data_IF_574776521640
#
_entry.id   IF_574776521640
#
_cell.length_a   1.000
_cell.length_b   1.000
_cell.length_c   1.000
_cell.angle_alpha   90.00
_cell.angle_beta   90.00
_cell.angle_gamma   90.00
#
_symmetry.space_group_name_H-M   'P 1'
#
loop_
_entity.id
_entity.type
_entity.pdbx_description
1 polymer ?
#
# COMPACT_ATOMS: atom_id res chain seq x y z
N UNK A 1 3.78 44.85 4.02
CA UNK A 1 2.34 43.52 3.96
C UNK A 1 2.87 42.69 2.75
N UNK A 2 3.20 41.55 3.24
CA UNK A 2 3.56 40.15 2.44
C UNK A 2 2.14 39.43 2.29
N UNK A 3 1.58 39.33 0.85
CA UNK A 3 0.35 38.56 0.68
C UNK A 3 0.68 37.27 0.86
N UNK A 4 0.01 36.65 1.36
CA UNK A 4 -0.03 35.23 1.11
C UNK A 4 0.16 34.46 0.04
N UNK A 5 0.65 33.18 -0.17
CA UNK A 5 1.19 32.69 -1.35
C UNK A 5 0.08 31.59 -1.21
N UNK A 6 -0.88 31.26 -1.85
CA UNK A 6 -1.87 30.02 -1.77
C UNK A 6 -0.80 28.63 -1.54
N UNK A 7 -1.43 28.12 -0.68
CA UNK A 7 -0.35 26.89 -0.65
C UNK A 7 -0.90 26.01 -1.77
N UNK A 8 0.00 25.07 -2.16
CA UNK A 8 -0.18 24.21 -3.17
C UNK A 8 -1.59 23.38 -3.69
N UNK A 9 -1.98 22.97 -2.40
CA UNK A 9 -2.97 22.05 -2.24
C UNK A 9 -4.64 23.09 -2.84
N UNK A 10 -4.52 24.02 -2.40
CA UNK A 10 -5.82 25.10 -2.75
C UNK A 10 -5.51 25.50 -4.25
N UNK A 11 -4.86 24.71 -5.26
CA UNK A 11 -5.21 24.56 -6.72
C UNK A 11 -6.42 23.89 -7.57
N UNK A 12 -6.88 22.89 -5.95
CA UNK A 12 -7.32 21.73 -6.84
C UNK A 12 -8.94 21.97 -6.88
N UNK A 13 -9.33 23.49 -6.66
CA UNK A 13 -10.67 24.41 -6.50
C UNK A 13 -11.25 24.83 -8.05
N UNK A 14 -10.47 24.29 -8.89
CA UNK A 14 -10.62 25.19 -10.65
C UNK A 14 -11.10 23.77 -11.69
N UNK A 15 -11.71 22.85 -10.95
CA UNK A 15 -12.17 21.75 -12.65
C UNK A 15 -13.19 20.71 -12.09
N UNK A 16 -14.13 21.32 -11.97
CA UNK A 16 -15.61 20.39 -11.70
C UNK A 16 -16.76 21.21 -12.39
N UNK A 17 -17.24 21.04 -14.16
CA UNK A 17 -18.30 21.68 -14.61
C UNK A 17 -18.30 21.04 -16.17
N UNK A 18 -19.85 20.34 -16.05
CA UNK A 18 -20.29 20.00 -17.42
C UNK A 18 -19.72 18.27 -17.84
N UNK A 19 -20.91 17.68 -17.45
CA UNK A 19 -21.71 17.15 -18.95
C UNK A 19 -22.94 16.13 -17.80
N UNK A 20 -24.10 16.40 -17.72
CA UNK A 20 -25.43 15.65 -17.61
C UNK A 20 -25.74 15.68 -19.20
N UNK A 21 -26.27 14.48 -19.56
CA UNK A 21 -26.77 14.13 -20.83
C UNK A 21 -27.88 12.81 -20.14
N UNK A 22 -28.97 12.96 -19.53
CA UNK A 22 -30.05 12.34 -19.77
C UNK A 22 -30.69 11.69 -20.93
N UNK A 23 -31.17 10.08 -20.88
CA UNK A 23 -32.60 9.88 -21.79
C UNK A 23 -32.74 8.46 -20.75
N UNK A 24 -33.97 8.25 -20.97
CA UNK A 24 -35.62 8.09 -20.58
C UNK A 24 -35.92 6.88 -21.56
N UNK A 25 -36.63 6.06 -21.18
CA UNK A 25 -37.63 4.82 -21.12
C UNK A 25 -37.50 3.90 -21.70
N UNK A 26 -38.09 2.90 -20.88
CA UNK A 26 -38.93 1.94 -22.00
C UNK A 26 -39.44 0.98 -21.09
N UNK A 27 -40.50 0.74 -20.33
CA UNK A 27 -41.92 -0.04 -19.93
C UNK A 27 -41.70 -1.29 -20.41
N UNK A 28 -42.27 -2.26 -19.76
CA UNK A 28 -43.40 -3.64 -19.67
C UNK A 28 -43.26 -4.83 -19.82
N UNK A 29 -43.40 -5.92 -19.48
CA UNK A 29 -44.52 -6.40 -18.63
C UNK A 29 -44.70 -7.89 -18.69
N UNK A 30 -44.83 -8.36 -17.52
CA UNK A 30 -46.16 -9.83 -17.35
C UNK A 30 -45.38 -10.68 -17.35
N UNK A 31 -45.68 -11.63 -15.99
CA UNK A 31 -46.46 -12.75 -16.84
C UNK A 31 -45.46 -13.97 -15.98
N UNK A 32 -46.69 -14.34 -14.68
CA UNK A 32 -46.75 -15.26 -13.88
C UNK A 32 -46.02 -16.76 -14.06
N UNK A 33 -46.40 -17.28 -12.61
CA UNK A 33 -46.62 -18.80 -12.09
C UNK A 33 -46.13 -19.86 -11.54
N UNK A 34 -46.15 -19.63 -10.13
CA UNK A 34 -45.58 -20.58 -9.42
C UNK A 34 -46.46 -22.44 -9.93
N UNK A 35 -45.90 -23.27 -10.43
CA UNK A 35 -46.87 -23.88 -8.33
C UNK A 35 -45.03 -24.86 -7.82
N UNK A 36 -45.68 -24.81 -6.39
CA UNK A 36 -45.02 -25.65 -5.11
C UNK A 36 -44.70 -27.26 -5.50
N UNK A 37 -43.74 -27.97 -4.60
CA UNK A 37 -43.08 -29.30 -4.66
C UNK A 37 -41.93 -29.12 -3.81
N UNK A 38 -42.32 -30.19 -3.07
CA UNK A 38 -41.99 -30.14 -1.86
C UNK A 38 -40.19 -30.86 -1.22
N UNK A 39 -39.55 -29.92 -0.36
CA UNK A 39 -38.48 -29.91 -0.15
C UNK A 39 -38.14 -31.63 0.59
N UNK A 40 -36.59 -32.00 0.60
CA UNK A 40 -36.19 -33.64 0.87
C UNK A 40 -35.54 -32.60 2.22
N UNK A 41 -35.71 -32.78 3.13
CA UNK A 41 -34.77 -32.53 4.56
C UNK A 41 -33.61 -33.69 4.42
N UNK A 42 -32.38 -33.08 4.23
CA UNK A 42 -31.16 -33.49 4.44
C UNK A 42 -30.34 -32.66 5.15
N UNK A 43 -30.21 -32.84 6.92
CA UNK A 43 -28.85 -31.99 7.08
C UNK A 43 -28.09 -32.20 6.76
N UNK A 44 -27.33 -30.99 6.68
CA UNK A 44 -25.82 -31.09 6.12
C UNK A 44 -25.01 -30.94 7.50
N UNK A 45 -24.69 -32.01 7.79
CA UNK A 45 -23.56 -31.90 9.00
C UNK A 45 -22.23 -31.47 8.26
N UNK A 46 -21.87 -30.76 9.57
CA UNK A 46 -20.24 -30.07 8.85
C UNK A 46 -20.50 -28.89 7.82
N UNK A 47 -20.15 -27.89 8.75
CA UNK A 47 -19.35 -26.53 8.21
C UNK A 47 -18.04 -26.77 8.14
N UNK A 48 -17.13 -26.40 7.29
CA UNK A 48 -16.03 -26.44 7.33
C UNK A 48 -15.44 -25.54 8.29
N UNK A 49 -15.00 -26.08 9.30
CA UNK A 49 -14.02 -25.19 10.25
C UNK A 49 -13.09 -24.54 9.12
N UNK A 50 -13.72 -23.07 9.02
CA UNK A 50 -13.25 -22.36 8.38
C UNK A 50 -11.79 -21.53 9.03
N UNK A 51 -11.02 -22.50 9.80
CA UNK A 51 -9.47 -21.66 10.36
C UNK A 51 -8.37 -21.55 8.87
N UNK A 52 -8.64 -20.36 8.61
CA UNK A 52 -7.90 -20.07 7.27
C UNK A 52 -6.37 -20.53 7.94
N UNK A 53 -5.27 -21.11 7.89
CA UNK A 53 -3.90 -21.79 7.47
C UNK A 53 -3.35 -20.65 7.67
N UNK A 54 -3.61 -19.40 7.18
CA UNK A 54 -2.24 -18.39 6.87
C UNK A 54 -2.43 -17.18 7.39
N UNK A 55 -1.32 -16.31 7.94
CA UNK A 55 -1.39 -15.30 8.11
C UNK A 55 -0.28 -14.19 7.78
N UNK A 56 -0.97 -12.99 7.81
CA UNK A 56 0.22 -12.10 7.54
C UNK A 56 0.79 -11.59 8.18
N UNK A 57 2.03 -11.91 8.38
CA UNK A 57 2.94 -11.03 9.05
C UNK A 57 3.17 -9.55 9.32
N UNK A 58 3.31 -9.30 10.41
CA UNK A 58 3.74 -7.60 10.67
C UNK A 58 5.05 -7.24 9.84
N UNK A 59 5.26 -6.61 9.33
CA UNK A 59 6.28 -6.00 8.30
C UNK A 59 8.10 -5.86 9.14
N UNK A 60 7.81 -5.51 10.89
CA UNK A 60 8.86 -5.77 11.49
C UNK A 60 9.01 -7.17 11.83
N UNK A 61 8.58 -8.33 11.39
CA UNK A 61 8.97 -9.48 11.29
C UNK A 61 10.14 -9.64 10.17
N UNK A 62 11.23 -10.65 10.68
CA UNK A 62 12.65 -10.94 9.96
C UNK A 62 12.09 -10.93 8.24
N UNK A 63 12.78 -10.46 7.83
CA UNK A 63 12.88 -10.60 6.22
C UNK A 63 13.75 -11.25 5.37
N UNK A 64 13.45 -12.19 3.96
CA UNK A 64 14.24 -13.36 3.61
C UNK A 64 14.68 -12.30 2.61
N UNK A 65 14.01 -11.24 2.14
CA UNK A 65 14.56 -10.00 1.10
C UNK A 65 13.55 -9.15 1.14
N UNK A 66 14.07 -7.76 0.05
CA UNK A 66 12.63 -6.86 -0.43
C UNK A 66 12.82 -7.27 -1.85
N UNK A 67 11.39 -7.32 -2.38
CA UNK A 67 11.35 -7.10 -3.80
C UNK A 67 10.78 -5.67 -4.04
N UNK A 68 11.56 -5.10 -5.73
CA UNK A 68 11.22 -3.55 -5.90
C UNK A 68 11.33 -3.72 -7.26
N UNK A 69 10.75 -2.82 -8.46
CA UNK A 69 10.76 -3.11 -9.58
C UNK A 69 11.24 -1.36 -9.94
N UNK A 70 11.83 -1.38 -11.50
CA UNK A 70 12.84 -0.91 -11.79
C UNK A 70 11.36 -0.23 -12.78
N UNK A 71 11.54 1.05 -12.95
CA UNK A 71 10.41 1.97 -13.85
C UNK A 71 10.99 2.00 -15.15
N UNK A 72 9.65 1.51 -15.94
CA UNK A 72 10.22 1.37 -17.26
C UNK A 72 9.34 2.29 -18.24
N UNK A 73 8.50 2.79 -18.16
CA UNK A 73 7.00 3.42 -18.45
C UNK A 73 7.76 4.79 -19.04
N UNK A 74 8.33 5.94 -20.04
CA UNK A 74 8.06 6.49 -20.32
C UNK A 74 6.80 7.40 -20.47
N UNK A 75 6.06 6.71 -20.81
CA UNK A 75 4.24 7.32 -20.99
C UNK A 75 4.30 7.80 -19.80
N UNK A 76 4.41 7.00 -18.25
CA UNK A 76 4.08 7.60 -16.85
C UNK A 76 5.30 8.49 -16.67
N UNK A 77 5.95 8.32 -16.62
CA UNK A 77 6.90 9.10 -15.99
C UNK A 77 8.04 10.70 -17.16
N UNK A 78 7.62 10.48 -17.89
CA UNK A 78 8.14 11.57 -19.23
C UNK A 78 9.28 11.98 -19.03
N UNK A 79 10.12 13.31 -18.66
CA UNK A 79 11.09 13.52 -18.37
C UNK A 79 11.50 13.63 -17.16
N UNK A 80 10.76 12.74 -16.19
CA UNK A 80 11.05 12.39 -14.80
C UNK A 80 11.43 11.07 -14.62
N UNK A 81 11.50 10.25 -15.77
CA UNK A 81 12.29 8.81 -15.58
C UNK A 81 13.67 8.59 -15.28
N UNK A 82 14.43 9.67 -15.93
CA UNK A 82 16.27 9.57 -15.14
C UNK A 82 16.15 9.34 -13.57
N UNK A 83 15.35 10.87 -13.21
CA UNK A 83 15.91 11.14 -11.82
C UNK A 83 14.69 9.59 -10.69
N UNK A 84 13.26 8.94 -11.45
CA UNK A 84 12.77 8.18 -10.85
C UNK A 84 13.68 7.15 -10.52
N UNK A 85 14.55 6.67 -11.93
CA UNK A 85 15.67 5.93 -11.64
C UNK A 85 16.57 5.26 -10.89
N UNK A 86 17.06 7.39 -10.72
CA UNK A 86 18.60 7.39 -9.84
C UNK A 86 17.77 7.47 -8.21
N UNK A 87 16.33 7.41 -7.87
CA UNK A 87 15.92 7.14 -6.91
C UNK A 87 15.69 6.10 -6.18
N UNK A 88 15.24 5.02 -7.02
CA UNK A 88 14.65 3.85 -6.92
C UNK A 88 15.98 2.81 -6.52
N UNK A 89 17.05 3.48 -7.37
CA UNK A 89 18.90 2.73 -7.55
C UNK A 89 19.24 3.06 -5.56
N UNK A 90 19.04 4.44 -5.22
CA UNK A 90 19.44 4.54 -4.19
C UNK A 90 18.92 3.97 -3.21
N UNK A 91 17.71 4.25 -3.21
CA UNK A 91 16.70 3.22 -2.16
C UNK A 91 16.91 1.60 -2.06
N UNK A 92 17.34 0.92 -3.26
CA UNK A 92 17.42 -0.09 -3.28
C UNK A 92 19.00 -0.33 -2.69
N UNK A 93 20.10 0.29 -3.13
CA UNK A 93 21.62 0.60 -2.22
C UNK A 93 21.26 0.50 -0.54
N UNK A 94 20.18 1.80 -0.31
CA UNK A 94 20.38 1.52 1.08
C UNK A 94 19.51 0.49 1.71
N UNK A 95 18.46 -0.05 1.45
CA UNK A 95 17.86 -1.36 1.96
C UNK A 95 18.86 -2.51 1.74
N UNK A 96 19.53 -2.75 0.59
CA UNK A 96 20.82 -3.89 0.34
C UNK A 96 21.89 -3.68 1.96
N UNK A 97 21.78 -2.43 2.32
CA UNK A 97 22.94 -2.43 3.62
C UNK A 97 22.20 -3.26 4.60
N UNK A 98 20.89 -3.89 4.63
CA UNK A 98 20.03 -4.46 5.81
C UNK A 98 19.83 -6.01 5.46
N UNK A 99 19.27 -5.64 4.46
CA UNK A 99 18.92 -6.97 3.59
C UNK A 99 19.20 -7.46 2.40
N UNK A 100 18.93 -8.71 1.85
CA UNK A 100 18.70 -8.97 0.44
C UNK A 100 17.65 -8.07 -0.25
N UNK A 101 17.94 -6.99 -1.53
CA UNK A 101 17.28 -6.66 -2.47
C UNK A 101 17.26 -7.05 -3.87
N UNK A 102 16.26 -7.58 -4.00
CA UNK A 102 15.63 -8.11 -5.40
C UNK A 102 15.00 -6.89 -6.62
N UNK A 103 15.41 -6.69 -7.26
CA UNK A 103 14.63 -5.41 -8.67
C UNK A 103 14.39 -6.43 -9.37
N UNK A 104 12.75 -6.01 -9.65
CA UNK A 104 12.43 -6.71 -11.10
C UNK A 104 12.78 -5.41 -12.34
N UNK A 105 13.32 -6.11 -13.18
CA UNK A 105 13.12 -5.24 -14.43
C UNK A 105 12.82 -5.86 -15.49
N UNK A 106 12.01 -5.39 -16.56
CA UNK A 106 12.20 -5.64 -18.08
C UNK A 106 13.52 -6.28 -18.71
N UNK A 107 13.66 -7.16 -19.15
CA UNK A 107 14.61 -7.80 -19.92
C UNK A 107 15.80 -7.17 -21.11
N UNK A 108 15.23 -5.85 -21.61
CA UNK A 108 15.83 -5.09 -22.15
C UNK A 108 16.39 -4.11 -21.67
N UNK A 109 15.62 -3.80 -20.72
CA UNK A 109 16.04 -2.53 -19.51
C UNK A 109 17.11 -3.52 -18.37
N UNK A 110 17.41 -4.37 -18.09
CA UNK A 110 18.08 -5.49 -17.11
C UNK A 110 19.50 -5.08 -16.52
N UNK A 111 20.39 -4.63 -17.83
CA UNK A 111 21.31 -4.13 -17.56
C UNK A 111 21.42 -2.80 -16.99
N UNK A 112 20.89 -1.70 -17.57
CA UNK A 112 20.80 -0.53 -16.86
C UNK A 112 20.42 -0.93 -15.69
N UNK A 113 19.61 -1.35 -15.24
CA UNK A 113 19.17 -1.52 -13.87
C UNK A 113 20.61 -2.10 -13.43
N UNK A 114 20.95 -3.43 -13.81
CA UNK A 114 22.22 -3.67 -12.95
C UNK A 114 23.69 -2.73 -13.11
N UNK A 115 24.12 -1.75 -13.45
CA UNK A 115 24.71 -0.90 -13.64
C UNK A 115 24.33 0.21 -12.59
N UNK A 116 22.97 0.73 -12.49
CA UNK A 116 22.23 1.72 -11.42
C UNK A 116 22.76 0.89 -10.29
N UNK A 117 22.25 0.02 -10.03
CA UNK A 117 22.44 -0.60 -8.57
C UNK A 117 23.61 -1.27 -8.23
N UNK A 118 24.48 -1.11 -9.15
CA UNK A 118 25.67 -2.18 -8.84
C UNK A 118 25.50 -3.63 -8.22
N UNK A 119 26.45 -4.12 -7.40
CA UNK A 119 26.46 -5.63 -6.97
C UNK A 119 25.89 -6.04 -5.92
N UNK A 120 25.12 -4.84 -5.48
CA UNK A 120 24.95 -5.29 -3.97
C UNK A 120 23.33 -5.59 -3.82
N UNK A 121 22.58 -5.46 -5.45
CA UNK A 121 21.27 -5.75 -5.43
C UNK A 121 20.93 -7.07 -6.42
N UNK A 122 20.49 -7.74 -6.63
CA UNK A 122 20.34 -9.01 -7.31
C UNK A 122 19.07 -8.20 -8.50
N UNK A 123 19.11 -8.21 -9.71
CA UNK A 123 18.68 -7.41 -10.69
C UNK A 123 18.14 -9.00 -11.27
N UNK A 124 16.91 -9.07 -11.36
CA UNK A 124 15.81 -10.57 -12.32
C UNK A 124 15.22 -10.19 -13.42
N UNK A 125 15.52 -10.65 -14.29
CA UNK A 125 14.26 -10.22 -15.68
C UNK A 125 12.86 -10.55 -15.39
N UNK A 126 11.93 -9.56 -15.21
CA UNK A 126 10.53 -9.71 -15.24
C UNK A 126 10.04 -8.56 -15.83
N UNK A 127 8.86 -8.98 -16.79
CA UNK A 127 7.56 -7.90 -17.27
C UNK A 127 7.32 -7.21 -16.32
N UNK A 128 7.80 -5.89 -15.69
CA UNK A 128 7.14 -4.67 -15.27
C UNK A 128 6.58 -3.65 -16.03
N UNK A 129 5.82 -2.62 -15.51
CA UNK A 129 5.39 -1.51 -16.07
C UNK A 129 6.14 -0.32 -15.13
N UNK A 130 5.65 -0.21 -13.88
CA UNK A 130 5.98 0.94 -13.08
C UNK A 130 7.10 0.26 -11.86
N UNK A 131 7.03 1.24 -11.08
CA UNK A 131 8.01 0.89 -9.69
C UNK A 131 7.19 0.30 -8.49
N UNK A 132 6.02 0.14 -8.78
CA UNK A 132 5.22 0.10 -7.53
C UNK A 132 5.05 -1.53 -6.90
N UNK A 133 6.09 -1.91 -6.51
CA UNK A 133 6.69 -3.34 -6.15
C UNK A 133 5.22 -3.64 -5.05
N UNK A 134 5.15 -2.77 -4.11
CA UNK A 134 3.82 -3.09 -3.12
C UNK A 134 2.73 -3.23 -3.72
N UNK A 135 2.55 -2.94 -4.46
CA UNK A 135 0.98 -2.90 -5.21
C UNK A 135 0.98 -4.18 -6.25
N UNK A 136 1.57 -4.14 -6.80
CA UNK A 136 1.98 -5.07 -8.28
C UNK A 136 2.64 -6.47 -7.88
N UNK A 137 3.41 -5.91 -6.47
CA UNK A 137 3.70 -8.03 -6.08
C UNK A 137 2.38 -8.67 -5.30
N UNK A 138 2.61 -9.82 -4.72
CA UNK A 138 2.28 -10.97 -3.94
C UNK A 138 1.72 -9.96 -2.35
N UNK A 139 1.14 -10.09 -1.60
CA UNK A 139 0.68 -10.32 -0.15
C UNK A 139 1.72 -11.69 0.23
N UNK A 140 2.23 -11.12 1.16
CA UNK A 140 3.07 -12.76 1.30
C UNK A 140 2.19 -13.21 3.17
N UNK A 141 1.91 -14.49 2.90
CA UNK A 141 1.01 -14.94 4.15
C UNK A 141 2.54 -16.78 4.38
N UNK A 142 2.16 -16.53 5.86
CA UNK A 142 3.01 -17.79 6.24
C UNK A 142 1.59 -18.68 7.02
N UNK A 143 2.33 -19.72 6.95
CA UNK A 143 0.97 -21.19 7.89
C UNK A 143 1.65 -22.34 7.86
N UNK A 144 1.33 -23.45 8.34
CA UNK A 144 1.77 -24.62 8.82
C UNK A 144 2.64 -25.64 7.57
N UNK A 145 1.97 -24.66 5.82
CA UNK A 145 2.35 -25.25 4.90
C UNK A 145 3.71 -24.34 4.15
N UNK A 146 4.31 -23.32 5.24
CA UNK A 146 5.41 -22.99 4.85
C UNK A 146 4.66 -20.88 4.64
N UNK A 147 5.23 -20.61 3.16
CA UNK A 147 5.41 -19.10 2.29
C UNK A 147 4.01 -19.56 1.55
N UNK A 148 3.20 -18.53 1.27
CA UNK A 148 2.49 -18.41 0.34
C UNK A 148 2.26 -16.97 0.06
N UNK A 149 1.84 -16.49 -1.30
CA UNK A 149 1.90 -15.17 -1.83
C UNK A 149 0.37 -14.90 -2.28
N UNK A 150 -0.54 -14.02 -1.91
CA UNK A 150 -1.21 -13.49 -2.39
C UNK A 150 -1.65 -12.38 -3.56
N UNK A 151 -2.16 -13.10 -4.38
CA UNK A 151 -2.72 -12.39 -5.65
C UNK A 151 -4.05 -11.56 -5.56
N UNK A 152 -3.92 -10.62 -5.53
CA UNK A 152 -4.97 -9.27 -5.38
C UNK A 152 -5.66 -8.93 -6.49
N UNK A 153 -4.86 -9.84 -7.58
CA UNK A 153 -5.46 -9.46 -9.23
C UNK A 153 -5.46 -7.58 -9.80
N UNK A 154 -4.03 -7.29 -9.53
CA UNK A 154 -3.23 -5.80 -9.61
C UNK A 154 -4.70 -5.31 -10.51
N UNK A 155 -5.50 -4.57 -10.82
CA UNK A 155 -5.88 -3.62 -11.77
C UNK A 155 -5.50 -2.37 -12.61
N UNK A 156 -4.15 -1.79 -12.18
CA UNK A 156 -4.05 -0.67 -12.42
C UNK A 156 -4.75 0.63 -11.30
N UNK A 157 -5.22 0.32 -10.11
CA UNK A 157 -6.31 1.37 -9.33
C UNK A 157 -6.98 1.56 -9.83
N UNK A 158 -7.88 0.51 -10.00
CA UNK A 158 -9.13 0.81 -10.93
C UNK A 158 -8.99 1.31 -12.81
N UNK A 159 -7.92 0.72 -13.37
CA UNK A 159 -7.66 1.11 -14.55
C UNK A 159 -7.15 2.31 -15.01
N UNK A 160 -6.82 3.19 -14.04
CA UNK A 160 -6.08 4.54 -13.95
C UNK A 160 -5.17 4.54 -14.56
N UNK A 161 -4.26 3.75 -14.98
CA UNK A 161 -2.85 3.60 -15.46
C UNK A 161 -2.68 2.31 -16.34
N UNK A 162 -1.89 2.35 -17.12
CA UNK A 162 -1.47 0.77 -18.11
C UNK A 162 -0.87 0.36 -17.21
N UNK A 163 -1.12 -0.87 -16.83
CA UNK A 163 -0.74 -2.23 -16.32
C UNK A 163 -0.61 -3.67 -16.42
N UNK A 164 -0.60 -3.93 -18.00
CA UNK A 164 -0.86 -5.10 -18.50
C UNK A 164 0.17 -6.25 -17.96
N UNK A 165 1.78 -5.73 -17.83
CA UNK A 165 2.74 -6.02 -16.77
C UNK A 165 2.67 -6.78 -15.62
N UNK A 166 2.16 -5.19 -14.95
CA UNK A 166 1.91 -5.27 -13.43
C UNK A 166 0.98 -6.19 -13.39
N UNK A 167 -0.11 -6.02 -13.89
CA UNK A 167 -1.13 -7.52 -13.38
C UNK A 167 -0.95 -8.74 -13.54
N UNK A 168 0.61 -8.80 -13.61
CA UNK A 168 1.40 -10.33 -13.40
C UNK A 168 2.49 -10.28 -13.38
N UNK A 169 2.91 -9.45 -12.01
CA UNK A 169 4.28 -9.15 -11.07
C UNK A 169 3.70 -10.44 -10.50
N UNK A 170 3.14 -10.21 -9.82
CA UNK A 170 2.46 -11.24 -8.40
C UNK A 170 2.56 -12.59 -8.94
N UNK A 171 1.87 -12.96 -10.43
CA UNK A 171 2.14 -14.52 -10.59
C UNK A 171 3.29 -14.72 -11.00
N UNK A 172 3.89 -13.76 -11.57
CA UNK A 172 5.29 -14.09 -12.28
C UNK A 172 6.49 -14.45 -11.39
N UNK A 173 6.12 -13.71 -10.52
CA UNK A 173 7.18 -13.59 -9.15
C UNK A 173 7.30 -14.63 -8.42
N UNK A 174 5.97 -14.94 -7.61
CA UNK A 174 5.85 -16.50 -7.14
C UNK A 174 6.10 -17.69 -7.94
N UNK A 175 5.79 -17.90 -9.22
CA UNK A 175 6.03 -19.05 -10.02
C UNK A 175 7.83 -18.82 -10.29
N UNK A 176 8.46 -17.79 -10.78
CA UNK A 176 10.08 -17.68 -10.43
C UNK A 176 10.77 -18.39 -9.14
N UNK A 177 10.17 -17.97 -8.04
CA UNK A 177 10.83 -18.68 -6.59
C UNK A 177 10.21 -19.91 -5.94
N UNK A 178 9.43 -20.02 -7.40
CA UNK A 178 8.06 -21.63 -6.67
C UNK A 178 7.42 -21.43 -5.58
N UNK A 179 6.47 -20.15 -5.13
CA UNK A 179 5.96 -19.92 -3.73
C UNK A 179 4.70 -20.02 -4.45
N UNK A 180 4.19 -20.73 -3.05
CA UNK A 180 2.51 -20.76 -3.63
C UNK A 180 1.78 -19.52 -3.81
N UNK A 181 0.65 -19.84 -5.21
CA UNK A 181 -0.33 -18.69 -5.14
C UNK A 181 -1.18 -18.72 -5.02
N UNK A 182 -1.74 -17.71 -4.18
CA UNK A 182 -2.75 -17.44 -3.58
C UNK A 182 -3.97 -16.84 -4.39
N UNK A 183 -4.90 -16.85 -5.36
CA UNK A 183 -5.72 -15.73 -6.04
C UNK A 183 -6.48 -15.18 -5.20
N UNK A 184 -6.89 -14.11 -5.01
CA UNK A 184 -8.03 -13.49 -4.04
C UNK A 184 -9.40 -13.31 -5.14
N UNK A 185 -10.00 -13.29 -4.14
CA UNK A 185 -11.79 -13.49 -4.43
C UNK A 185 -11.89 -11.94 -5.10
N UNK A 186 -11.12 -11.06 -4.76
CA UNK A 186 -11.60 -9.52 -4.93
C UNK A 186 -10.25 -9.24 -5.38
N UNK A 187 -10.42 -7.71 -5.85
CA UNK A 187 -9.43 -7.32 -6.23
C UNK A 187 -8.37 -5.97 -5.25
N UNK A 188 -7.52 -6.09 -4.98
CA UNK A 188 -6.45 -4.77 -4.43
C UNK A 188 -5.18 -4.30 -4.72
N UNK A 189 -4.61 -3.99 -3.69
CA UNK A 189 -3.26 -3.63 -3.63
C UNK A 189 -2.63 -3.41 -2.53
N UNK A 190 -1.55 -4.02 -2.39
CA UNK A 190 -0.61 -4.32 -0.98
C UNK A 190 -0.61 -2.87 -0.01
N UNK A 191 -0.56 -1.77 -1.12
CA UNK A 191 -0.69 -0.43 0.18
C UNK A 191 -1.96 -0.16 0.84
N UNK A 192 -3.18 -0.88 0.28
CA UNK A 192 -4.10 -0.41 1.00
C UNK A 192 -4.70 -1.41 2.06
N UNK A 193 -3.59 -2.05 2.60
CA UNK A 193 -3.80 -2.51 3.72
C UNK A 193 -2.64 -2.78 4.46
N UNK A 194 -2.82 -2.67 5.72
CA UNK A 194 -1.54 -2.49 7.03
C UNK A 194 -1.91 -3.79 8.11
N UNK A 195 -1.60 -4.39 8.66
CA UNK A 195 -1.49 -5.43 9.56
C UNK A 195 -0.79 -5.11 10.59
N UNK A 196 -1.13 -5.58 11.83
CA UNK A 196 -0.29 -5.27 13.35
C UNK A 196 0.53 -7.02 13.16
N UNK A 197 0.12 -8.21 12.55
CA UNK A 197 0.86 -9.49 12.84
C UNK A 197 -0.06 -9.99 14.11
N UNK A 198 -0.95 -9.33 15.13
CA UNK A 198 -1.69 -9.96 16.29
C UNK A 198 -2.94 -10.46 15.50
N UNK A 199 -3.37 -10.12 14.09
CA UNK A 199 -5.10 -10.12 13.57
C UNK A 199 -5.42 -8.76 13.40
N UNK A 200 -4.87 -7.63 13.78
CA UNK A 200 -5.43 -6.70 13.37
C UNK A 200 -5.43 -5.96 11.84
N UNK A 201 -6.39 -5.38 11.21
CA UNK A 201 -5.88 -4.83 9.98
C UNK A 201 -6.54 -3.20 9.98
N UNK A 202 -5.85 -2.43 8.97
CA UNK A 202 -6.33 -1.19 9.14
C UNK A 202 -6.08 -1.07 7.49
N UNK A 203 -7.54 -0.36 6.89
CA UNK A 203 -7.83 -0.41 5.33
C UNK A 203 -8.89 0.73 5.28
N UNK A 204 -8.72 1.25 4.22
CA UNK A 204 -9.47 2.52 3.63
C UNK A 204 -10.68 1.82 2.86
N UNK A 205 -12.25 2.42 3.18
CA UNK A 205 -13.48 1.87 2.70
C UNK A 205 -13.17 2.55 0.77
N UNK A 206 -12.89 3.77 0.86
CA UNK A 206 -12.65 4.33 -0.65
C UNK A 206 -11.61 3.69 -1.43
N UNK A 207 -10.34 2.57 -0.82
CA UNK A 207 -9.72 2.28 -1.85
C UNK A 207 -10.40 0.93 -2.00
N UNK A 208 -10.97 -0.38 -0.94
CA UNK A 208 -11.86 -1.60 -1.38
C UNK A 208 -13.00 -1.62 -1.78
N UNK A 209 -13.90 -0.81 -0.92
CA UNK A 209 -15.17 -0.57 -0.71
C UNK A 209 -15.66 0.36 -2.38
N UNK A 210 -14.97 0.12 -3.60
CA UNK A 210 -14.89 0.64 -4.61
C UNK A 210 -15.45 0.01 -6.03
N UNK A 211 -16.40 0.39 -6.79
CA UNK A 211 -16.87 -0.33 -7.84
C UNK A 211 -15.47 -0.11 -8.74
N UNK A 212 -14.43 0.17 -8.81
CA UNK A 212 -13.50 -0.08 -9.68
C UNK A 212 -12.52 -0.69 -9.65
N UNK A 213 -13.08 -1.20 -8.13
CA UNK A 213 -12.23 -2.19 -7.79
C UNK A 213 -12.82 -3.97 -7.88
N UNK A 214 -13.85 -3.65 -6.63
CA UNK A 214 -14.76 -4.57 -5.97
C UNK A 214 -16.14 -4.14 -6.92
N UNK A 215 -16.72 -4.54 -8.05
CA UNK A 215 -17.87 -4.11 -8.33
C UNK A 215 -18.91 -4.55 -7.64
N UNK A 216 -19.91 -4.05 -6.58
CA UNK A 216 -21.43 -4.74 -5.98
C UNK A 216 -20.66 -5.43 -4.88
N UNK A 217 -19.81 -5.39 -4.48
CA UNK A 217 -19.27 -6.13 -3.10
C UNK A 217 -19.52 -5.22 -1.56
N UNK A 218 -19.94 -5.89 -0.92
CA UNK A 218 -19.60 -4.87 0.43
C UNK A 218 -18.76 -4.89 1.23
N UNK A 219 -18.41 -4.12 1.97
CA UNK A 219 -17.49 -4.08 2.80
C UNK A 219 -17.00 -5.35 4.00
N UNK A 220 -18.98 -6.13 4.36
CA UNK A 220 -18.71 -7.09 5.06
C UNK A 220 -17.91 -8.38 4.12
N UNK A 221 -17.86 -8.18 2.99
CA UNK A 221 -17.98 -9.53 1.78
C UNK A 221 -16.31 -9.77 2.01
N UNK A 222 -15.79 -8.12 1.71
CA UNK A 222 -14.06 -7.84 1.71
C UNK A 222 -13.37 -8.02 2.99
N UNK A 223 -14.24 -7.50 3.92
CA UNK A 223 -13.46 -8.11 5.18
C UNK A 223 -13.73 -9.57 5.24
N UNK A 224 -14.85 -10.35 5.13
CA UNK A 224 -14.58 -12.26 4.99
C UNK A 224 -13.26 -12.44 4.26
N UNK A 225 -13.15 -11.71 3.57
CA UNK A 225 -12.34 -12.04 2.31
C UNK A 225 -10.61 -12.01 3.25
N UNK A 226 -10.17 -10.74 3.82
CA UNK A 226 -9.12 -10.59 4.49
C UNK A 226 -9.13 -11.40 5.75
N UNK A 227 -10.05 -11.86 6.28
CA UNK A 227 -9.96 -12.76 7.41
C UNK A 227 -9.84 -14.29 7.13
N UNK A 228 -9.94 -14.69 5.79
CA UNK A 228 -9.88 -15.99 5.39
C UNK A 228 -8.14 -15.96 4.64
N UNK A 229 -7.77 -14.61 3.53
CA UNK A 229 -6.72 -14.77 3.15
C UNK A 229 -5.48 -14.34 4.14
N UNK A 230 -5.45 -13.65 5.00
CA UNK A 230 -4.45 -13.31 5.44
C UNK A 230 -5.00 -13.48 7.48
N UNK A 231 -5.65 -14.04 7.36
CA UNK A 231 -5.43 -14.68 8.88
C UNK A 231 -6.44 -13.41 10.09
N UNK A 232 -6.65 -12.63 9.55
CA UNK A 232 -7.14 -11.29 10.09
C UNK A 232 -8.01 -11.64 11.38
N UNK A 233 -8.81 -10.80 12.46
CA UNK A 233 -9.93 -11.29 12.99
C UNK A 233 -10.55 -9.87 13.31
N UNK A 234 -9.55 -9.06 13.36
CA UNK A 234 -10.82 -7.67 12.98
C UNK A 234 -10.09 -6.71 12.28
N UNK A 235 -10.91 -5.77 11.29
CA UNK A 235 -10.45 -5.03 10.67
C UNK A 235 -10.66 -3.28 11.29
N UNK A 236 -10.51 -2.48 11.16
CA UNK A 236 -10.26 -1.24 11.34
C UNK A 236 -10.43 -0.39 9.95
N UNK A 237 -11.82 0.15 9.84
CA UNK A 237 -11.99 0.78 8.33
C UNK A 237 -11.86 2.32 8.86
N UNK A 238 -11.10 2.82 8.11
CA UNK A 238 -10.98 4.33 7.44
C UNK A 238 -12.12 4.59 6.53
N UNK A 239 -12.35 6.00 6.35
CA UNK A 239 -13.40 6.44 5.04
C UNK A 239 -12.23 6.65 4.17
N UNK A 240 -11.40 7.06 4.34
CA UNK A 240 -10.10 7.79 3.33
C UNK A 240 -11.00 8.50 2.51
N UNK A 241 -10.23 8.86 1.28
CA UNK A 241 -11.12 9.74 0.13
C UNK A 241 -11.04 9.35 -1.23
N UNK A 242 -11.62 8.79 -1.87
CA UNK A 242 -12.04 8.63 -3.41
C UNK A 242 -11.95 9.30 -4.84
N UNK A 243 -11.28 9.31 -5.28
CA UNK A 243 -11.27 10.00 -6.76
C UNK A 243 -10.27 11.51 -6.61
N UNK A 244 -9.30 11.22 -5.67
CA UNK A 244 -8.60 12.42 -5.34
C UNK A 244 -7.19 11.99 -5.77
N UNK A 245 -6.61 10.86 -5.74
CA UNK A 245 -5.25 10.69 -5.98
C UNK A 245 -5.60 9.18 -6.52
N UNK A 246 -4.37 8.41 -7.47
CA UNK A 246 -4.45 7.50 -7.84
C UNK A 246 -5.41 6.32 -7.42
N UNK A 247 -4.62 5.92 -6.09
CA UNK A 247 -5.11 5.08 -5.16
C UNK A 247 -6.51 4.89 -4.56
N UNK A 248 -6.90 5.69 -4.97
CA UNK A 248 -8.08 6.18 -3.75
C UNK A 248 -8.09 6.38 -2.37
N UNK A 249 -6.61 6.52 -1.65
CA UNK A 249 -6.89 7.04 -0.33
C UNK A 249 -6.08 5.60 0.01
N UNK A 250 -4.63 4.95 -0.01
CA UNK A 250 -4.17 3.29 0.41
C UNK A 250 -3.84 4.05 1.89
N UNK A 251 -3.98 3.30 2.63
CA UNK A 251 -3.95 3.06 4.15
C UNK A 251 -2.34 3.37 4.62
N UNK A 252 -1.62 2.85 3.88
CA UNK A 252 0.13 3.54 4.30
C UNK A 252 0.43 4.50 3.55
N UNK A 253 -0.53 5.34 3.01
CA UNK A 253 -0.30 7.12 3.50
C UNK A 253 -1.05 7.52 4.40
N UNK A 254 -1.53 7.18 5.35
CA UNK A 254 -2.40 7.89 5.94
C UNK A 254 -2.09 6.81 7.31
N UNK A 255 -2.06 5.86 7.79
CA UNK A 255 -2.00 5.14 8.87
C UNK A 255 -1.24 3.84 8.72
N UNK A 256 -0.70 3.50 9.58
CA UNK A 256 0.02 2.61 9.69
C UNK A 256 0.46 1.63 11.13
N UNK A 257 1.03 0.52 11.52
CA UNK A 257 1.21 0.12 12.77
C UNK A 257 3.27 0.02 13.18
N UNK A 258 3.59 0.69 14.30
CA UNK A 258 4.65 0.52 14.20
C UNK A 258 5.23 -0.79 15.05
N UNK A 259 3.76 -0.90 15.97
CA UNK A 259 4.42 -2.47 16.91
C UNK A 259 2.64 -3.29 16.68
N UNK A 260 2.36 -4.18 17.34
CA UNK A 260 1.04 -4.37 18.25
C UNK A 260 0.62 -3.35 19.21
N UNK A 261 -0.43 -2.96 19.12
CA UNK A 261 -1.34 -2.08 20.21
C UNK A 261 -0.74 -0.47 19.90
N UNK A 262 0.82 -0.35 18.44
CA UNK A 262 0.82 1.18 18.65
C UNK A 262 0.24 1.51 17.01
N UNK A 263 -0.23 3.03 16.78
CA UNK A 263 -0.93 3.27 15.63
C UNK A 263 0.14 4.47 15.17
N UNK A 264 0.68 4.53 14.48
CA UNK A 264 0.97 5.79 13.41
C UNK A 264 0.11 6.62 12.76
N UNK A 265 0.16 7.73 12.87
CA UNK A 265 -0.91 8.09 12.30
C UNK A 265 -0.62 9.91 11.08
N UNK A 266 -0.29 9.71 10.22
CA UNK A 266 -0.33 10.74 9.30
C UNK A 266 -0.97 12.16 9.56
N UNK A 267 0.01 13.22 10.05
CA UNK A 267 -0.87 14.44 10.51
C UNK A 267 -0.46 15.59 9.39
N UNK A 268 -1.41 16.44 8.92
CA UNK A 268 -0.99 17.68 8.68
C UNK A 268 0.13 18.71 9.47
N UNK A 269 0.61 19.49 8.95
CA UNK A 269 1.39 20.61 9.60
C UNK A 269 0.97 21.63 10.45
N UNK A 270 0.99 21.93 11.33
CA UNK A 270 0.07 22.91 12.40
C UNK A 270 -0.76 24.11 11.78
N UNK A 271 0.29 24.47 10.10
CA UNK A 271 -0.50 25.82 10.01
C UNK A 271 -1.02 25.51 8.37
N UNK A 272 -1.26 24.13 8.06
CA UNK A 272 -2.07 23.45 6.67
C UNK A 272 -3.11 23.99 7.16
N UNK A 273 -3.34 25.00 6.15
CA UNK A 273 -5.45 25.44 5.98
C UNK A 273 -5.85 23.82 5.63
N UNK A 274 -6.99 23.77 6.61
CA UNK A 274 -7.88 22.51 6.39
C UNK A 274 -8.32 22.14 5.10
N UNK A 275 -8.23 20.73 4.58
CA UNK A 275 -8.48 20.35 2.93
C UNK A 275 -9.43 18.91 3.55
N UNK A 276 -9.42 17.97 2.39
CA UNK A 276 -10.23 16.77 2.76
C UNK A 276 -9.44 16.08 3.17
N UNK A 277 -7.92 16.37 2.95
CA UNK A 277 -6.59 14.81 3.36
C UNK A 277 -6.65 15.61 5.24
N UNK A 278 -6.87 16.56 5.60
CA UNK A 278 -6.83 16.47 6.51
C UNK A 278 -8.61 16.50 7.84
N UNK A 279 -9.08 16.37 7.18
CA UNK A 279 -10.27 15.53 7.13
C UNK A 279 -10.21 14.40 7.32
N UNK A 280 -9.58 14.15 6.69
CA UNK A 280 -9.21 12.02 6.45
C UNK A 280 -8.28 12.10 7.41
N UNK A 281 -7.72 12.53 7.95
CA UNK A 281 -6.60 12.21 8.71
C UNK A 281 -6.87 12.36 10.43
N UNK A 282 -8.04 13.71 10.96
CA UNK A 282 -8.81 13.70 11.84
C UNK A 282 -9.57 12.26 12.14
N UNK A 283 -10.60 11.94 10.73
CA UNK A 283 -11.40 10.61 11.27
C UNK A 283 -10.61 9.52 11.45
N UNK A 284 -9.30 9.68 11.20
CA UNK A 284 -8.23 8.45 11.01
C UNK A 284 -8.25 8.46 12.35
N UNK A 285 -7.80 9.43 12.78
CA UNK A 285 -7.29 9.78 14.46
C UNK A 285 -8.84 9.47 15.45
N UNK A 286 -9.86 9.83 15.32
CA UNK A 286 -10.94 9.33 15.87
C UNK A 286 -10.75 7.91 15.99
N UNK A 287 -11.14 7.35 14.83
CA UNK A 287 -11.08 5.70 15.09
C UNK A 287 -10.39 5.16 15.74
N UNK A 288 -8.84 5.11 15.32
CA UNK A 288 -7.71 4.79 16.44
C UNK A 288 -7.63 5.25 17.44
N UNK A 289 -8.51 6.31 18.34
CA UNK A 289 -8.11 6.02 19.60
C UNK A 289 -9.87 6.05 20.26
N UNK A 290 -10.83 5.39 19.73
CA UNK A 290 -11.73 4.84 20.16
C UNK A 290 -11.76 3.00 19.88
N UNK A 291 -10.68 2.94 18.84
CA UNK A 291 -10.88 1.65 18.45
C UNK A 291 -10.09 0.46 20.08
N UNK A 292 -10.06 -0.59 19.45
CA UNK A 292 -9.00 -1.55 20.08
C UNK A 292 -8.67 -2.52 19.48
N UNK A 293 -7.37 -3.03 19.22
CA UNK A 293 -6.76 -4.29 18.09
C UNK A 293 -7.68 -5.22 18.69
N UNK A 294 -7.55 -6.65 18.12
CA UNK A 294 -7.94 -7.74 17.76
C UNK A 294 -7.62 -8.95 19.29
N UNK A 295 -6.92 -8.35 20.09
CA UNK A 295 -6.12 -8.75 21.30
C UNK A 295 -7.36 -8.13 22.51
N UNK A 296 -8.20 -6.88 21.92
CA UNK A 296 -8.48 -6.25 22.88
C UNK A 296 -7.77 -4.73 23.69
N UNK A 297 -6.72 -4.99 23.36
CA UNK A 297 -5.98 -3.74 23.65
C UNK A 297 -6.33 -2.23 22.96
N UNK A 298 -6.69 -0.94 23.55
CA UNK A 298 -6.63 0.19 23.15
C UNK A 298 -5.44 0.74 22.50
N UNK A 299 -5.70 0.96 21.69
CA UNK A 299 -4.43 1.56 20.51
C UNK A 299 -3.41 3.06 21.55
N UNK A 300 -2.46 3.21 21.35
CA UNK A 300 -1.37 3.71 21.19
C UNK A 300 -1.53 4.67 19.83
N UNK A 301 -1.64 5.90 19.74
CA UNK A 301 -1.69 7.09 18.47
C UNK A 301 -0.20 7.38 18.59
N UNK A 302 0.80 7.75 17.47
CA UNK A 302 1.72 8.31 17.81
C UNK A 302 1.44 9.39 16.17
N UNK A 303 1.41 10.22 16.78
CA UNK A 303 1.13 11.52 14.88
C UNK A 303 2.59 11.88 14.29
N UNK A 304 2.27 11.43 13.85
CA UNK A 304 3.58 12.17 12.57
C UNK A 304 3.21 13.23 11.51
N UNK A 305 3.89 14.01 11.56
CA UNK A 305 3.78 15.41 11.14
C UNK A 305 4.26 15.52 10.05
N UNK A 306 3.52 16.58 8.57
CA UNK A 306 4.29 16.26 7.20
C UNK A 306 5.47 17.52 7.48
N UNK A 307 5.86 17.46 6.12
CA UNK A 307 6.82 18.27 6.00
C UNK A 307 5.82 20.26 5.62
N UNK A 308 7.29 21.07 6.17
CA UNK A 308 6.48 22.20 5.42
C UNK A 308 6.40 22.25 3.81
N UNK A 309 5.23 22.30 3.42
CA UNK A 309 5.64 22.06 1.72
C UNK A 309 6.18 23.10 1.21
N UNK A 310 6.90 24.54 1.92
CA UNK A 310 7.14 25.90 1.42
C UNK A 310 8.70 25.50 1.33
N UNK A 311 9.17 24.62 2.06
CA UNK A 311 10.30 24.29 2.45
C UNK A 311 10.90 22.74 1.93
N UNK A 312 10.39 21.90 1.17
CA UNK A 312 10.75 20.67 0.51
C UNK A 312 10.85 21.04 -1.50
N UNK A 313 11.59 19.90 -1.34
CA UNK A 313 11.96 20.15 -2.87
C UNK A 313 11.15 18.74 -3.62
N UNK A 314 10.20 19.33 -4.05
CA UNK A 314 9.32 18.91 -5.15
C UNK A 314 7.96 19.52 -5.40
N UNK A 315 7.48 19.20 -6.33
CA UNK A 315 6.35 19.86 -6.56
C UNK A 315 5.18 19.33 -7.53
N UNK A 316 4.17 19.41 -7.73
CA UNK A 316 2.90 18.57 -8.36
C UNK A 316 1.88 18.11 -7.71
N UNK A 317 0.82 18.37 -8.70
CA UNK A 317 -0.40 17.64 -7.68
C UNK A 317 -0.36 16.14 -6.79
N UNK A 318 0.35 15.68 -8.08
CA UNK A 318 0.62 14.02 -7.18
C UNK A 318 1.80 13.55 -5.92
N UNK A 319 2.13 15.06 -5.51
CA UNK A 319 3.10 14.69 -4.87
C UNK A 319 2.97 14.50 -3.59
N UNK A 320 3.57 13.22 -3.21
CA UNK A 320 2.97 12.84 -1.96
C UNK A 320 4.57 13.07 -1.16
N UNK A 321 4.11 13.99 0.28
CA UNK A 321 5.15 14.63 1.11
C UNK A 321 4.69 13.72 2.66
N UNK A 322 5.02 12.59 2.97
CA UNK A 322 4.31 12.10 3.80
C UNK A 322 5.75 11.22 4.45
N UNK A 323 6.01 11.67 5.82
CA UNK A 323 7.23 10.38 6.32
C UNK A 323 6.59 8.95 6.73
N UNK A 324 4.90 9.27 6.27
CA UNK A 324 4.31 7.73 7.28
C UNK A 324 4.66 6.12 6.06
N UNK A 325 5.22 7.13 4.94
CA UNK A 325 5.17 5.79 3.71
C UNK A 325 6.84 5.40 3.63
N UNK A 326 7.25 5.25 5.14
CA UNK A 326 9.04 4.49 4.93
C UNK A 326 8.64 2.67 5.39
N UNK A 327 9.70 2.21 5.35
CA UNK A 327 10.10 1.02 4.83
C UNK A 327 10.63 0.30 6.55
N UNK A 328 10.16 -0.47 7.01
CA UNK A 328 10.90 -1.70 8.36
C UNK A 328 11.78 -3.02 7.43
N UNK A 329 12.73 -2.80 7.71
CA UNK A 329 13.94 -3.69 7.14
C UNK A 329 14.33 -4.55 8.12
N UNK A 330 15.18 -5.56 8.09
CA UNK A 330 16.53 -6.27 9.14
C UNK A 330 17.08 -4.80 9.57
N UNK A 331 17.19 -4.80 10.75
CA UNK A 331 18.06 -4.15 11.40
C UNK A 331 18.05 -2.45 11.29
N UNK A 332 17.34 -2.44 10.16
CA UNK A 332 17.08 -0.97 9.96
C UNK A 332 15.66 -0.36 9.97
N UNK A 333 15.32 0.92 9.76
CA UNK A 333 14.01 1.41 9.30
C UNK A 333 14.73 2.55 7.84
N UNK A 334 14.06 2.75 6.87
CA UNK A 334 14.17 3.36 5.60
C UNK A 334 13.10 4.79 5.64
N UNK A 335 13.25 6.04 6.01
CA UNK A 335 12.55 7.20 6.11
C UNK A 335 13.03 8.12 5.45
N UNK A 336 11.55 8.42 4.26
CA UNK A 336 12.21 9.56 3.37
C UNK A 336 12.25 10.63 3.77
N UNK A 337 13.35 11.36 2.90
CA UNK A 337 13.91 12.89 3.24
C UNK A 337 13.12 13.86 2.23
N UNK A 338 12.63 15.40 2.60
CA UNK A 338 11.77 16.20 1.86
C UNK A 338 12.69 17.25 1.49
N UNK A 339 13.66 17.32 2.74
CA UNK A 339 14.46 19.07 2.20
C UNK A 339 13.88 19.65 3.50
N UNK A 340 12.84 19.65 3.73
CA UNK A 340 12.57 20.33 5.69
C UNK A 340 13.37 19.51 6.62
N UNK A 341 14.68 20.47 6.52
CA UNK A 341 15.14 19.38 7.76
C UNK A 341 14.91 19.38 8.73
N UNK A 342 14.34 20.15 9.25
CA UNK A 342 13.67 20.60 10.78
C UNK A 342 12.44 19.18 10.91
N UNK A 343 11.23 19.03 10.08
CA UNK A 343 10.72 18.05 9.79
C UNK A 343 11.16 16.92 9.61
N UNK A 344 12.26 16.48 8.62
CA UNK A 344 12.76 15.59 8.20
C UNK A 344 13.61 14.78 9.51
N UNK A 345 14.58 15.80 10.23
CA UNK A 345 14.97 15.27 11.66
C UNK A 345 13.67 15.00 12.61
N UNK A 346 12.88 15.28 12.57
CA UNK A 346 11.90 14.97 13.78
C UNK A 346 11.05 13.66 13.37
N UNK A 347 10.78 13.35 11.87
CA UNK A 347 10.72 12.40 11.48
C UNK A 347 11.33 11.27 12.12
N UNK A 348 12.57 11.29 11.62
CA UNK A 348 13.69 10.16 11.61
C UNK A 348 13.52 9.48 13.28
N UNK A 349 13.40 11.15 14.25
CA UNK A 349 13.64 11.01 15.33
C UNK A 349 12.47 10.13 15.86
N UNK A 350 11.04 10.38 15.64
CA UNK A 350 9.96 9.53 15.64
C UNK A 350 9.67 8.40 15.43
N UNK A 351 10.24 8.31 14.27
CA UNK A 351 10.11 6.74 13.84
C UNK A 351 11.51 5.83 14.66
N UNK A 352 12.73 6.25 14.99
CA UNK A 352 13.52 5.62 15.04
C UNK A 352 13.33 5.51 16.87
N UNK A 353 12.36 5.98 17.74
CA UNK A 353 12.00 5.53 18.69
C UNK A 353 10.86 4.52 18.69
N UNK A 354 9.72 4.54 17.69
CA UNK A 354 9.40 3.44 17.44
C UNK A 354 9.70 2.36 17.05
N UNK A 355 10.89 2.15 16.87
CA UNK A 355 11.52 1.52 16.25
C UNK A 355 13.07 0.57 16.98
N UNK A 356 12.94 0.19 18.05
CA UNK A 356 14.29 0.38 19.09
C UNK A 356 15.36 -0.47 18.49
N UNK A 357 16.32 -0.49 18.26
CA UNK A 357 17.48 -1.64 17.72
C UNK A 357 17.58 -1.55 16.59
N UNK A 358 16.68 -0.58 15.74
CA UNK A 358 16.95 -0.89 14.26
C UNK A 358 17.47 0.92 13.89
N UNK A 359 18.56 1.05 12.91
CA UNK A 359 19.45 2.05 12.69
C UNK A 359 18.38 2.78 11.44
N UNK A 360 18.12 3.93 12.01
CA UNK A 360 17.29 5.17 10.65
C UNK A 360 18.17 5.33 9.61
N UNK A 361 17.70 5.02 8.79
CA UNK A 361 18.31 6.12 7.07
C UNK A 361 17.47 6.90 6.05
N UNK A 362 17.69 7.71 6.29
CA UNK A 362 16.78 8.79 5.59
C UNK A 362 17.53 8.77 3.90
N UNK A 363 16.29 8.37 3.13
CA UNK A 363 16.67 8.73 1.52
C UNK A 363 16.25 9.46 1.15
N UNK A 364 16.46 10.29 0.00
CA UNK A 364 15.59 11.34 -0.26
C UNK A 364 14.78 10.29 -1.79
N UNK A 365 13.60 10.59 -2.16
CA UNK A 365 12.69 10.56 -2.95
C UNK A 365 11.86 11.28 -4.07
N UNK A 366 12.49 12.39 -4.44
CA UNK A 366 11.97 13.57 -4.84
C UNK A 366 10.95 13.08 -5.95
N UNK A 367 11.46 12.21 -6.97
CA UNK A 367 11.08 11.71 -8.17
C UNK A 367 10.06 10.93 -7.66
N UNK A 368 10.38 9.86 -7.09
CA UNK A 368 9.12 8.89 -6.26
C UNK A 368 8.14 9.43 -5.79
N UNK A 369 8.34 10.26 -5.05
CA UNK A 369 6.82 11.72 -4.79
C UNK A 369 5.76 11.81 -5.40
N UNK A 370 7.03 12.71 -6.68
CA UNK A 370 6.14 13.27 -7.42
C UNK A 370 5.43 12.35 -8.22
N UNK A 371 5.61 10.98 -8.34
CA UNK A 371 4.73 9.97 -9.34
C UNK A 371 3.56 9.66 -7.76
N UNK A 372 3.36 10.40 -6.59
CA UNK A 372 1.79 10.09 -5.50
C UNK A 372 2.31 8.72 -4.58
N UNK A 373 3.44 8.32 -4.60
CA UNK A 373 3.96 7.03 -3.50
C UNK A 373 5.24 7.86 -2.86
N UNK A 374 5.57 6.74 -1.94
CA UNK A 374 6.80 6.91 -1.23
C UNK A 374 7.65 5.28 -1.33
N UNK A 375 8.18 5.53 -0.02
CA UNK A 375 8.97 4.32 -0.07
C UNK A 375 8.67 2.63 0.36
N UNK A 376 7.60 2.91 0.97
CA UNK A 376 6.57 1.66 1.21
C UNK A 376 6.15 1.17 -0.29
N UNK A 377 5.36 2.19 -0.78
CA UNK A 377 4.89 1.75 -2.08
C UNK A 377 6.08 1.09 -3.68
N UNK A 378 7.23 1.67 -3.09
CA UNK A 378 8.33 1.14 -3.86
C UNK A 378 8.41 -0.33 -3.34
N UNK A 379 8.06 -0.87 -2.61
CA UNK A 379 9.10 -2.02 -1.28
C UNK A 379 8.06 -2.66 -1.27
N UNK A 380 8.00 -4.39 -1.67
CA UNK A 380 7.72 -5.64 -0.98
C UNK A 380 8.24 -6.49 -0.24
N UNK A 381 8.00 -7.16 0.91
CA UNK A 381 8.87 -7.75 1.73
C UNK A 381 8.49 -9.24 1.21
N UNK A 382 9.50 -10.06 1.46
CA UNK A 382 9.39 -11.44 1.74
C UNK A 382 9.49 -11.73 3.60
N UNK A 383 8.75 -11.98 4.03
CA UNK A 383 8.97 -12.51 5.63
C UNK A 383 9.65 -13.60 5.27
N UNK A 384 10.55 -14.39 6.54
CA UNK A 384 11.38 -15.20 6.57
C UNK A 384 10.56 -16.55 6.97
N UNK A 385 10.78 -17.69 7.20
CA UNK A 385 9.71 -18.21 7.58
C UNK A 385 11.04 -19.32 8.71
N UNK A 386 10.00 -19.43 9.60
CA UNK A 386 10.78 -20.20 10.87
C UNK A 386 11.08 -21.49 10.11
N UNK A 387 12.62 -21.65 10.33
CA UNK A 387 13.70 -22.27 9.87
C UNK A 387 14.72 -22.11 8.59
N UNK A 388 14.68 -21.16 8.17
CA UNK A 388 15.58 -20.65 7.09
C UNK A 388 16.53 -19.90 8.24
N UNK A 389 17.58 -20.60 8.39
CA UNK A 389 18.87 -19.38 8.90
C UNK A 389 19.35 -18.66 7.31
N UNK A 390 19.73 -17.43 7.79
CA UNK A 390 19.93 -16.03 6.81
C UNK A 390 21.13 -16.69 6.48
N UNK A 391 21.22 -17.23 4.82
CA UNK A 391 22.60 -17.66 4.15
C UNK A 391 23.53 -16.50 4.03
#
# INVERSE_FOLDING_TARGET
MAHPRPSRRSLLRSGAALAALALTDGCSSDGGGEPSGPAPSGSPSGAPESGGSWAMPAESRPHTRTFMAWPALEEVWGDQLPGVRQDIAGLAQAIAGFEPVVLMARPDQADQARQAVGSSVEVIELMVDDLWARDTGPTFVTGPQGLAGVDFNFNGWGNKQTHANDAQVARNLLAHYGITRIQAPITGEGGAIEVDGEGTLMATESSWVNDNRNPGKTRDQIEASFKDLLGVRKVLWFKGVAGQDITDCHIDALARFAEPGTAVLHRPAADTPPDIWSTASDQALEVLKSATDAMGRTLKVVELPEPDFDLIQGSGKSFLATYINYYVCNGGVIVPRFGDQSADDNAARIIGDLHPGRKVTQVSIHHIAGGGGGIHCATQQQPATTGASPS
#
